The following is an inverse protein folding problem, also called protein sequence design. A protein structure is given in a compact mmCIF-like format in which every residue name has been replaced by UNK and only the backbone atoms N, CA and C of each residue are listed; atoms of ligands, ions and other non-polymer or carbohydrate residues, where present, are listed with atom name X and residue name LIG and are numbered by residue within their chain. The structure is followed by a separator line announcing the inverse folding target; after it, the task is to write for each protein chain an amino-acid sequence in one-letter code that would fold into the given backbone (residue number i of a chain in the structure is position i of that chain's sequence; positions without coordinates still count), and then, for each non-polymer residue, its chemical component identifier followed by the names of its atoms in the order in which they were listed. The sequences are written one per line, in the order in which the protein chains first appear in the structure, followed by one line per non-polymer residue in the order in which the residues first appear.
data_IF_678904761396
#
_entry.id   IF_678904761396
#
_cell.length_a   1.000
_cell.length_b   1.000
_cell.length_c   1.000
_cell.angle_alpha   90.00
_cell.angle_beta   90.00
_cell.angle_gamma   90.00
#
_symmetry.space_group_name_H-M   'P 1'
#
loop_
_entity.id
_entity.type
_entity.pdbx_description
1 polymer ?
#
# COMPACT_ATOMS: atom_id res chain seq x y z
N UNK A 1 -8.68 -26.67 1.48
CA UNK A 1 -8.47 -25.94 0.32
C UNK A 1 -7.82 -24.81 1.05
N UNK A 2 -6.84 -24.31 0.08
CA UNK A 2 -6.25 -23.38 0.89
C UNK A 2 -6.61 -22.03 -0.60
N UNK A 3 -7.13 -20.58 -0.42
CA UNK A 3 -7.66 -19.62 -1.72
C UNK A 3 -6.96 -18.08 -1.43
N UNK A 4 -5.87 -17.66 -2.31
CA UNK A 4 -5.01 -16.41 -2.43
C UNK A 4 -5.49 -16.05 -3.17
N UNK A 5 -5.94 -14.37 -2.59
CA UNK A 5 -5.80 -13.07 -3.40
C UNK A 5 -4.83 -12.13 -3.09
N UNK A 6 -4.12 -11.28 -3.84
CA UNK A 6 -3.15 -10.42 -4.56
C UNK A 6 -2.08 -11.37 -3.95
N UNK A 7 -1.52 -12.34 -3.64
CA UNK A 7 -0.44 -12.70 -3.47
C UNK A 7 0.69 -12.45 -4.09
N UNK A 8 0.72 -11.19 -4.97
CA UNK A 8 1.69 -10.72 -5.34
C UNK A 8 2.29 -8.83 -5.49
N UNK A 9 1.24 -8.39 -4.46
CA UNK A 9 0.82 -6.96 -4.81
C UNK A 9 0.15 -6.37 -3.21
N UNK A 10 0.70 -5.34 -3.16
CA UNK A 10 0.12 -4.47 -1.97
C UNK A 10 -0.62 -3.51 -2.63
N UNK A 11 -1.64 -3.47 -2.04
CA UNK A 11 -2.98 -2.57 -2.38
C UNK A 11 -3.59 -1.56 -1.75
N UNK A 12 -3.38 0.37 -1.91
CA UNK A 12 -3.99 0.82 -1.14
C UNK A 12 -5.51 1.30 -2.28
N UNK A 13 -6.25 1.13 -1.49
CA UNK A 13 -7.36 1.01 -1.94
C UNK A 13 -8.13 2.52 -1.20
N UNK A 14 -9.26 2.58 -2.24
CA UNK A 14 -10.23 4.00 -1.92
C UNK A 14 -10.96 4.06 -0.61
N UNK A 15 -11.20 3.30 0.07
CA UNK A 15 -11.57 3.15 1.40
C UNK A 15 -10.44 3.53 2.45
N UNK A 16 -9.00 4.04 1.81
CA UNK A 16 -8.15 3.79 2.40
C UNK A 16 -7.45 2.47 3.46
N UNK A 17 -7.99 1.18 2.84
CA UNK A 17 -7.73 0.19 3.21
C UNK A 17 -6.33 -0.55 2.63
N UNK A 18 -5.32 -0.75 3.53
CA UNK A 18 -4.01 -1.39 2.85
C UNK A 18 -4.31 -2.93 3.00
N UNK A 19 -4.12 -3.43 1.39
CA UNK A 19 -4.73 -5.17 1.01
C UNK A 19 -3.68 -5.57 1.11
N UNK A 20 -2.88 -6.63 1.68
CA UNK A 20 -2.03 -7.83 0.97
C UNK A 20 -3.05 -9.10 1.04
N UNK A 21 -2.46 -9.71 0.28
CA UNK A 21 -2.70 -11.79 0.52
C UNK A 21 -3.76 -12.09 1.41
N UNK A 22 -4.91 -11.98 0.70
CA UNK A 22 -6.39 -12.29 1.40
C UNK A 22 -6.29 -13.71 1.36
N UNK A 23 -5.60 -14.78 2.51
CA UNK A 23 -5.88 -16.15 2.76
C UNK A 23 -7.40 -16.81 3.12
N UNK A 24 -7.87 -17.79 2.85
CA UNK A 24 -8.76 -18.35 3.29
C UNK A 24 -8.01 -20.08 3.66
N UNK A 25 -8.38 -20.51 4.40
CA UNK A 25 -8.45 -21.50 4.86
C UNK A 25 -9.39 -22.20 5.99
N UNK A 26 -9.41 -23.43 4.95
CA UNK A 26 -11.36 -24.15 5.38
C UNK A 26 -12.35 -23.46 5.23
N UNK A 27 -12.36 -22.69 4.35
CA UNK A 27 -13.64 -21.40 4.36
C UNK A 27 -13.64 -20.11 5.01
N UNK A 28 -12.44 -20.17 6.04
CA UNK A 28 -12.89 -19.12 6.95
C UNK A 28 -11.19 -18.20 6.29
N UNK A 29 -11.65 -17.06 6.61
CA UNK A 29 -10.88 -15.86 6.11
C UNK A 29 -9.73 -15.62 7.12
N UNK A 30 -8.60 -15.74 6.96
CA UNK A 30 -7.44 -15.60 8.07
C UNK A 30 -6.32 -14.13 8.08
N UNK A 31 -6.57 -13.81 6.53
CA UNK A 31 -5.77 -13.18 6.77
C UNK A 31 -6.82 -11.50 6.15
N UNK A 32 -6.23 -10.35 6.75
CA UNK A 32 -7.63 -9.09 6.31
C UNK A 32 -7.24 -8.07 6.04
N UNK A 33 -7.97 -6.67 5.73
CA UNK A 33 -7.11 -5.91 5.06
C UNK A 33 -6.92 -4.95 6.41
N UNK A 34 -6.19 -4.22 6.49
CA UNK A 34 -5.48 -3.27 7.49
C UNK A 34 -6.35 -1.66 7.61
N UNK A 35 -6.58 -1.62 8.19
CA UNK A 35 -7.44 -0.47 8.34
C UNK A 35 -7.06 1.11 9.20
N UNK A 36 -7.34 1.99 9.15
CA UNK A 36 -7.17 2.96 9.82
C UNK A 36 -6.30 4.54 9.00
N UNK A 37 -5.96 4.20 7.49
CA UNK A 37 -5.12 5.17 6.77
C UNK A 37 -6.95 5.82 6.60
N UNK A 38 -6.63 6.90 5.85
CA UNK A 38 -8.01 8.14 5.31
C UNK A 38 -8.23 7.36 3.62
N UNK A 39 -9.97 7.48 3.80
CA UNK A 39 -10.31 7.54 2.48
C UNK A 39 -10.03 8.15 1.65
N UNK A 40 -10.13 8.09 0.26
CA UNK A 40 -9.43 8.90 -0.65
C UNK A 40 -10.57 8.98 -2.00
N UNK A 41 -10.52 10.09 -2.76
CA UNK A 41 -11.22 10.66 -3.58
C UNK A 41 -11.04 11.26 -4.78
N UNK A 42 -11.69 11.24 -5.71
CA UNK A 42 -11.53 11.80 -6.93
C UNK A 42 -10.62 13.45 -6.74
N UNK A 43 -9.70 14.05 -6.92
CA UNK A 43 -9.35 15.09 -7.32
C UNK A 43 -8.28 15.40 -6.38
N UNK A 44 -8.40 14.28 -5.24
CA UNK A 44 -6.97 14.39 -4.76
C UNK A 44 -5.79 13.50 -5.06
N UNK A 45 -4.47 13.90 -4.67
CA UNK A 45 -3.13 13.90 -5.07
C UNK A 45 -2.66 12.01 -4.04
N UNK A 46 -2.76 11.23 -4.24
CA UNK A 46 -1.82 10.05 -4.16
C UNK A 46 -0.69 9.91 -4.79
N UNK A 47 0.08 10.04 -3.73
CA UNK A 47 1.72 9.62 -3.69
C UNK A 47 2.29 8.61 -2.81
N UNK A 48 3.03 7.83 -3.66
CA UNK A 48 3.84 6.44 -2.93
C UNK A 48 5.14 6.82 -2.93
N UNK A 49 6.09 6.64 -1.81
CA UNK A 49 7.31 6.75 -1.56
C UNK A 49 7.86 5.25 -1.62
N UNK A 50 8.56 4.44 -1.89
CA UNK A 50 9.69 3.52 -2.03
C UNK A 50 10.72 3.20 -1.49
N UNK A 51 11.43 3.01 -0.75
CA UNK A 51 12.72 3.23 -0.27
C UNK A 51 13.36 1.54 -0.43
N UNK A 52 13.97 1.34 -1.56
CA UNK A 52 14.49 -0.04 -1.99
C UNK A 52 15.95 -0.22 -1.05
N UNK A 53 16.57 0.96 -0.38
CA UNK A 53 18.05 0.75 -0.56
C UNK A 53 17.96 0.55 1.85
N UNK A 54 16.20 1.03 2.32
CA UNK A 54 16.40 0.86 3.43
C UNK A 54 16.45 -0.52 4.01
N UNK A 55 16.90 -0.57 5.29
CA UNK A 55 17.18 -2.03 6.09
C UNK A 55 16.20 -1.81 6.87
N UNK A 56 14.44 -2.98 7.16
CA UNK A 56 13.81 -3.11 5.97
C UNK A 56 14.09 -2.04 4.82
N UNK A 57 13.43 -2.52 3.36
CA UNK A 57 13.04 -1.95 2.16
C UNK A 57 11.43 -1.61 2.83
N UNK A 58 10.93 -0.22 2.12
CA UNK A 58 9.39 -0.05 2.86
C UNK A 58 8.63 0.59 1.66
N UNK A 59 7.49 0.80 1.57
CA UNK A 59 6.88 2.16 0.86
C UNK A 59 5.90 2.31 1.91
N UNK A 60 5.46 4.09 1.92
CA UNK A 60 5.02 4.67 2.14
C UNK A 60 3.97 5.45 1.70
N UNK A 61 2.75 5.57 1.88
CA UNK A 61 1.32 6.55 1.17
C UNK A 61 1.17 7.58 2.00
N UNK A 62 0.57 8.59 0.82
CA UNK A 62 0.15 9.99 0.95
C UNK A 62 -0.97 10.18 0.56
N UNK A 63 -1.64 10.73 0.86
CA UNK A 63 -3.25 11.74 0.55
C UNK A 63 -2.94 13.41 0.28
N UNK A 64 -2.66 14.42 -0.39
CA UNK A 64 -2.22 15.39 -0.43
C UNK A 64 -1.06 15.38 0.06
N UNK A 65 0.25 15.08 0.44
CA UNK A 65 1.27 15.15 0.94
C UNK A 65 1.05 14.98 2.63
N UNK A 66 0.16 14.47 3.15
CA UNK A 66 -0.23 13.89 4.23
C UNK A 66 0.29 12.66 4.77
N UNK A 67 0.83 12.27 4.89
CA UNK A 67 1.59 10.54 5.70
C UNK A 67 0.31 9.56 5.96
N UNK A 68 0.02 8.27 5.26
CA UNK A 68 -0.99 7.64 6.00
C UNK A 68 -0.58 6.96 7.15
N UNK A 69 -1.43 6.16 8.12
CA UNK A 69 -0.46 5.50 9.15
C UNK A 69 0.05 4.16 9.18
N UNK A 70 -0.37 3.46 7.96
CA UNK A 70 -0.15 2.30 8.03
C UNK A 70 0.99 2.33 6.43
N UNK A 71 2.27 1.60 7.21
CA UNK A 71 2.94 1.43 5.74
C UNK A 71 3.12 -0.29 5.35
N UNK A 72 4.59 -0.37 4.59
CA UNK A 72 4.54 -1.63 4.00
C UNK A 72 6.14 -2.02 3.96
N UNK A 73 6.62 -3.06 4.67
CA UNK A 73 7.66 -3.24 4.39
C UNK A 73 8.39 -4.77 4.24
N UNK A 74 9.76 -4.67 4.08
CA UNK A 74 10.45 -6.06 4.11
C UNK A 74 9.73 -6.39 2.05
N UNK A 75 9.96 -5.49 1.34
CA UNK A 75 9.73 -5.10 0.13
C UNK A 75 10.73 -5.85 -0.94
N UNK A 76 10.06 -7.11 -2.04
CA UNK A 76 10.74 -7.63 -3.14
C UNK A 76 11.99 -6.87 -3.54
N UNK A 77 12.96 -7.42 -4.08
CA UNK A 77 13.99 -6.28 -4.94
C UNK A 77 13.53 -5.85 -6.23
N UNK A 78 12.46 -6.50 -6.61
CA UNK A 78 11.86 -5.92 -7.59
C UNK A 78 10.20 -5.04 -7.55
N UNK A 79 9.78 -4.39 -8.27
CA UNK A 79 7.91 -3.99 -7.93
C UNK A 79 7.71 -3.38 -9.45
N UNK A 80 6.56 -3.27 -9.42
CA UNK A 80 6.01 -2.61 -10.70
C UNK A 80 4.51 -1.43 -9.97
N UNK A 81 4.98 -0.38 -9.91
CA UNK A 81 3.36 0.25 -10.25
C UNK A 81 2.24 -0.10 -10.75
N UNK A 82 1.34 -0.01 -10.27
CA UNK A 82 -0.05 -0.49 -11.13
C UNK A 82 -1.10 0.64 -10.65
N UNK A 83 -1.78 1.22 -11.33
CA UNK A 83 -3.25 1.56 -10.59
C UNK A 83 -4.51 1.27 -11.40
N UNK A 84 -5.49 0.44 -10.87
CA UNK A 84 -6.96 0.05 -10.80
C UNK A 84 -7.51 1.05 -11.14
N UNK A 85 -8.27 1.06 -12.11
CA UNK A 85 -9.54 2.31 -12.47
C UNK A 85 -10.37 1.16 -13.21
N UNK A 86 -11.77 1.31 -12.41
CA UNK A 86 -13.11 -0.14 -12.43
C UNK A 86 -14.39 0.95 -12.76
N UNK A 87 -13.95 2.27 -11.96
CA UNK A 87 -15.35 3.60 -12.41
C UNK A 87 -15.33 4.18 -14.05
N UNK A 88 -16.63 3.80 -14.41
CA UNK A 88 -16.75 4.30 -15.98
C UNK A 88 -15.94 6.18 -15.63
N UNK A 89 -15.55 6.21 -17.09
CA UNK A 89 -15.22 7.88 -17.05
C UNK A 89 -14.12 8.55 -16.15
N UNK A 90 -13.69 6.97 -15.07
CA UNK A 90 -12.42 7.66 -14.00
C UNK A 90 -11.17 7.70 -14.71
N UNK A 91 -10.15 8.28 -14.37
CA UNK A 91 -8.69 8.15 -14.64
C UNK A 91 -8.04 8.81 -13.76
N UNK A 92 -6.37 8.87 -14.26
CA UNK A 92 -5.58 9.38 -13.28
C UNK A 92 -4.71 9.90 -14.18
N UNK A 93 -4.05 10.89 -13.79
CA UNK A 93 -2.53 11.14 -14.34
C UNK A 93 -1.71 11.30 -13.37
N UNK A 94 0.14 10.68 -14.16
CA UNK A 94 1.21 11.07 -12.86
C UNK A 94 1.59 12.27 -13.25
N UNK A 95 1.48 13.18 -12.14
CA UNK A 95 1.83 14.33 -11.95
C UNK A 95 3.14 14.34 -11.44
N UNK A 96 3.87 13.42 -11.08
CA UNK A 96 5.23 13.65 -10.93
C UNK A 96 5.98 11.74 -10.76
N UNK A 97 7.26 11.63 -11.11
CA UNK A 97 7.67 10.30 -10.91
C UNK A 97 9.15 10.76 -11.31
N UNK A 98 9.84 10.20 -10.10
CA UNK A 98 11.35 10.89 -10.25
C UNK A 98 12.02 10.11 -9.55
N UNK A 99 13.19 10.15 -8.85
CA UNK A 99 14.30 9.40 -7.89
C UNK A 99 14.53 10.19 -6.62
N UNK A 100 14.02 10.11 -5.77
CA UNK A 100 14.29 11.05 -4.61
C UNK A 100 15.94 10.63 -3.62
N UNK A 101 16.53 12.00 -3.65
CA UNK A 101 17.64 11.55 -2.78
C UNK A 101 17.46 10.84 -1.32
N UNK A 102 16.80 11.46 -0.84
CA UNK A 102 15.88 11.19 0.34
C UNK A 102 14.53 10.92 0.45
N UNK A 103 14.03 10.26 1.41
CA UNK A 103 12.58 9.73 1.41
C UNK A 103 12.15 11.28 2.28
N UNK A 104 10.96 11.62 2.45
CA UNK A 104 10.04 12.79 2.47
C UNK A 104 9.13 12.04 3.92
N UNK A 105 9.69 10.96 4.29
CA UNK A 105 8.33 9.91 4.92
C UNK A 105 9.01 9.96 6.73
N UNK A 106 7.97 10.39 7.25
CA UNK A 106 8.39 10.30 8.78
C UNK A 106 7.90 9.24 9.82
N UNK A 107 8.85 8.34 9.87
CA UNK A 107 8.09 7.08 10.75
C UNK A 107 8.29 7.75 12.26
N UNK A 108 6.99 7.78 13.14
CA UNK A 108 6.76 7.93 13.92
C UNK A 108 6.12 7.14 15.39
N UNK A 109 5.89 7.37 16.14
CA UNK A 109 5.13 6.51 17.33
C UNK A 109 3.66 5.99 16.89
N UNK A 110 2.79 6.96 15.84
CA UNK A 110 1.76 6.79 15.18
C UNK A 110 1.86 5.51 14.44
N UNK A 111 2.92 5.46 13.73
CA UNK A 111 2.92 4.89 12.06
C UNK A 111 2.98 3.19 12.68
N UNK A 112 2.26 2.62 11.72
CA UNK A 112 2.32 1.02 12.01
C UNK A 112 2.96 0.35 10.51
N UNK A 113 3.64 -0.58 10.70
CA UNK A 113 4.39 -1.04 9.63
C UNK A 113 4.30 -2.33 9.90
N UNK A 114 3.73 -2.61 8.34
CA UNK A 114 3.10 -4.10 8.28
C UNK A 114 4.12 -5.14 7.12
N UNK A 115 4.24 -6.14 7.40
CA UNK A 115 5.31 -6.75 6.59
C UNK A 115 5.11 -7.34 5.08
N UNK A 116 5.39 -7.44 4.37
CA UNK A 116 5.15 -8.18 3.32
C UNK A 116 5.28 -9.52 3.53
N UNK A 117 4.48 -10.62 2.77
CA UNK A 117 4.28 -11.82 2.64
C UNK A 117 3.42 -12.91 3.96
N UNK A 118 3.71 -11.62 4.85
CA UNK A 118 2.85 -11.95 6.07
C UNK A 118 0.90 -11.95 5.95
N UNK A 119 0.47 -12.95 6.54
CA UNK A 119 -0.93 -12.52 6.78
C UNK A 119 -1.12 -11.45 7.85
N UNK A 120 -1.71 -10.32 7.24
CA UNK A 120 -2.38 -9.24 8.35
C UNK A 120 -3.46 -9.67 9.07
N UNK A 121 -3.39 -9.30 10.54
CA UNK A 121 -4.80 -9.88 10.95
C UNK A 121 -5.47 -8.38 11.89
#
# INVERSE_FOLDING_TARGET
MIFLVGEHSIRFISSGDLQHLIVFEYGNQVSFTVKGNQIFQCGQRLQIEVDMNSDPSKVVFFINGEQQKNYVIDLPGEIRFFAFVQQAGSSFHITRSERLRLSSARIDADSVAWNCWKNWK
#
